data_IF_239131782068
#
_entry.id   IF_239131782068
#
_cell.length_a   1.000
_cell.length_b   1.000
_cell.length_c   1.000
_cell.angle_alpha   90.00
_cell.angle_beta   90.00
_cell.angle_gamma   90.00
#
_symmetry.space_group_name_H-M   'P 1'
#
loop_
_entity.id
_entity.type
_entity.pdbx_description
1 polymer ?
#
# COMPACT_ATOMS: atom_id res chain seq x y z
N UNK A 1 -25.70 -3.06 28.67
CA UNK A 1 -24.90 -2.46 27.71
C UNK A 1 -25.49 -1.16 27.01
N UNK A 2 -24.62 -0.04 27.55
CA UNK A 2 -25.06 1.34 27.04
C UNK A 2 -24.98 1.52 25.85
N UNK A 3 -25.66 1.44 24.94
CA UNK A 3 -25.76 2.04 23.58
C UNK A 3 -25.79 3.02 23.86
N UNK A 4 -25.01 3.59 23.89
CA UNK A 4 -24.99 5.22 23.90
C UNK A 4 -25.05 6.07 23.56
N UNK A 5 -25.24 7.21 23.42
CA UNK A 5 -25.97 8.59 22.62
C UNK A 5 -25.31 8.60 21.54
N UNK A 6 -24.31 8.35 21.33
CA UNK A 6 -23.81 8.64 20.07
C UNK A 6 -23.00 7.41 19.13
N UNK A 7 -23.92 6.54 19.06
CA UNK A 7 -23.86 5.31 18.02
C UNK A 7 -24.12 5.42 17.20
N UNK A 8 -25.01 6.23 16.51
CA UNK A 8 -25.20 6.94 14.91
C UNK A 8 -23.95 6.83 14.27
N UNK A 9 -23.11 7.49 14.91
CA UNK A 9 -22.25 8.09 13.97
C UNK A 9 -21.39 6.73 13.22
N UNK A 10 -21.98 5.70 13.52
CA UNK A 10 -21.29 4.41 12.88
C UNK A 10 -21.44 4.47 11.46
N UNK A 11 -22.61 4.77 11.07
CA UNK A 11 -23.88 4.43 10.31
C UNK A 11 -23.08 5.88 9.27
N UNK A 12 -22.28 6.21 9.38
CA UNK A 12 -21.57 7.56 8.60
C UNK A 12 -20.25 6.53 7.67
N UNK A 13 -19.60 5.35 8.16
CA UNK A 13 -18.54 4.57 7.60
C UNK A 13 -19.34 4.56 6.20
N UNK A 14 -18.46 4.30 5.43
CA UNK A 14 -18.40 3.86 4.03
C UNK A 14 -18.26 2.23 3.66
N UNK A 15 -19.00 1.43 3.05
CA UNK A 15 -18.60 0.24 2.88
C UNK A 15 -17.84 0.52 1.58
N UNK A 16 -16.81 0.15 1.61
CA UNK A 16 -15.18 0.48 0.26
C UNK A 16 -15.26 -1.12 -0.20
N UNK A 17 -15.50 -1.65 -0.15
CA UNK A 17 -15.48 -3.32 -0.44
C UNK A 17 -14.69 -3.32 -1.96
N UNK A 18 -13.80 -3.87 -2.36
CA UNK A 18 -13.16 -4.55 -3.81
C UNK A 18 -14.19 -5.23 -4.21
N UNK A 19 -14.29 -4.98 -5.30
CA UNK A 19 -15.10 -6.37 -5.88
C UNK A 19 -14.47 -7.56 -6.00
N UNK A 20 -15.49 -8.67 -5.60
CA UNK A 20 -14.79 -9.96 -5.48
C UNK A 20 -14.44 -10.55 -6.89
N UNK A 21 -13.48 -11.31 -6.79
CA UNK A 21 -12.82 -12.50 -8.18
C UNK A 21 -12.22 -11.36 -8.68
N UNK A 22 -11.75 -10.09 -8.18
CA UNK A 22 -10.89 -9.29 -9.11
C UNK A 22 -9.58 -8.86 -8.52
N UNK A 23 -8.68 -9.07 -9.11
CA UNK A 23 -6.79 -8.31 -8.46
C UNK A 23 -7.41 -6.77 -7.73
N UNK A 24 -6.66 -6.82 -6.72
CA UNK A 24 -6.47 -5.33 -6.01
C UNK A 24 -4.84 -5.36 -6.15
N UNK A 25 -4.98 -3.69 -6.45
CA UNK A 25 -3.63 -3.48 -7.00
C UNK A 25 -3.38 -2.23 -6.02
N UNK A 26 -2.25 -2.35 -5.25
CA UNK A 26 -1.75 -1.27 -4.52
C UNK A 26 -0.75 -0.13 -4.83
N UNK A 27 -1.01 0.37 -5.19
CA UNK A 27 0.44 1.55 -5.49
C UNK A 27 0.86 2.29 -4.56
N UNK A 28 2.15 2.54 -4.64
CA UNK A 28 2.04 3.89 -3.23
C UNK A 28 3.45 4.64 -3.70
N UNK A 29 3.59 5.55 -3.81
CA UNK A 29 4.36 6.34 -4.61
C UNK A 29 4.73 7.66 -3.35
N UNK A 30 6.34 7.91 -3.56
CA UNK A 30 6.78 9.11 -2.87
C UNK A 30 6.14 10.07 -3.23
N UNK A 31 5.57 10.43 -1.88
CA UNK A 31 5.02 12.18 -1.92
C UNK A 31 7.00 13.14 -1.91
N UNK A 32 6.57 13.74 -3.03
CA UNK A 32 7.27 14.93 -3.27
C UNK A 32 8.93 14.44 -3.27
N UNK A 33 9.27 13.02 -3.73
CA UNK A 33 10.02 12.46 -3.75
C UNK A 33 11.67 13.41 -4.06
N UNK A 34 11.42 14.18 -5.34
CA UNK A 34 12.15 14.98 -5.97
C UNK A 34 13.02 15.83 -4.84
N UNK A 35 12.44 16.08 -3.95
CA UNK A 35 12.51 16.89 -2.31
C UNK A 35 13.61 16.41 -1.39
N UNK A 36 12.97 15.05 -1.28
CA UNK A 36 13.56 14.31 -0.47
C UNK A 36 14.83 13.70 -1.08
N UNK A 37 14.97 13.18 -1.92
CA UNK A 37 16.21 12.85 -3.06
C UNK A 37 17.55 13.78 -3.04
N UNK A 38 17.29 14.98 -3.33
CA UNK A 38 17.89 16.11 -2.91
C UNK A 38 18.41 17.01 -2.01
N UNK A 39 17.94 16.73 -0.75
CA UNK A 39 17.99 16.41 0.78
C UNK A 39 19.11 15.27 1.20
N UNK A 40 18.84 14.21 0.22
CA UNK A 40 19.59 12.90 0.71
C UNK A 40 20.46 12.89 0.06
N UNK A 41 21.15 13.84 -0.84
CA UNK A 41 22.09 13.85 -1.75
C UNK A 41 22.30 12.52 -2.26
N UNK A 42 21.03 12.29 -3.14
CA UNK A 42 20.69 11.16 -4.04
C UNK A 42 21.77 11.00 -5.29
N UNK A 43 22.29 9.81 -5.84
CA UNK A 43 23.25 10.10 -6.69
C UNK A 43 22.45 10.03 -8.21
N UNK A 44 22.49 11.11 -9.51
CA UNK A 44 21.50 10.89 -10.26
C UNK A 44 22.33 10.02 -11.77
N UNK A 45 21.34 9.34 -12.65
CA UNK A 45 19.93 9.09 -12.33
C UNK A 45 19.42 8.23 -11.48
N UNK A 46 20.30 7.68 -11.11
CA UNK A 46 19.73 6.62 -9.94
C UNK A 46 20.30 6.41 -9.09
N UNK A 47 20.11 6.26 -7.74
CA UNK A 47 21.07 5.91 -6.48
C UNK A 47 20.50 4.56 -6.10
N UNK A 48 21.32 3.82 -6.03
CA UNK A 48 21.22 2.42 -5.74
C UNK A 48 20.82 2.24 -4.30
N UNK A 49 21.42 2.88 -3.02
CA UNK A 49 21.24 3.14 -2.01
C UNK A 49 19.26 3.52 -1.43
N UNK A 50 19.17 4.12 -1.99
CA UNK A 50 17.30 4.57 -2.18
C UNK A 50 16.68 3.21 -3.03
N UNK A 51 16.83 2.54 -4.05
CA UNK A 51 16.50 1.74 -4.79
C UNK A 51 16.41 0.02 -3.97
N UNK A 52 17.46 0.21 -3.49
CA UNK A 52 17.64 -1.44 -2.10
C UNK A 52 16.50 -1.05 -1.21
N UNK A 53 16.97 0.42 -0.51
CA UNK A 53 15.68 0.45 0.44
C UNK A 53 14.43 0.31 0.34
N UNK A 54 13.92 0.63 -0.97
CA UNK A 54 12.52 0.75 -1.20
C UNK A 54 12.44 -1.11 -1.89
N UNK A 55 13.13 -1.94 -2.17
CA UNK A 55 12.85 -2.94 -2.51
C UNK A 55 12.93 -4.11 -1.15
N UNK A 56 13.72 -3.91 -0.18
CA UNK A 56 13.34 -4.44 1.22
C UNK A 56 12.49 -3.87 2.15
N UNK A 57 11.83 -3.14 1.88
CA UNK A 57 10.60 -2.57 2.02
C UNK A 57 9.67 -3.49 2.20
N UNK A 58 9.28 -3.81 0.08
CA UNK A 58 8.55 -3.77 -0.30
C UNK A 58 8.83 -5.19 -0.32
N UNK A 59 9.95 -5.65 0.62
CA UNK A 59 10.42 -7.51 0.32
C UNK A 59 9.35 -7.39 1.83
N UNK A 60 9.23 -6.77 3.04
CA UNK A 60 9.34 -6.65 3.70
C UNK A 60 7.49 -6.56 4.05
N UNK A 61 7.04 -5.73 2.79
CA UNK A 61 5.87 -5.58 3.27
C UNK A 61 4.98 -7.44 2.65
N UNK A 62 5.80 -7.35 1.35
CA UNK A 62 5.01 -9.27 0.81
C UNK A 62 5.19 -9.97 2.04
N UNK A 63 6.16 -9.98 2.69
CA UNK A 63 6.33 -11.06 4.11
C UNK A 63 5.40 -10.92 4.98
N UNK A 64 4.74 -9.85 5.18
CA UNK A 64 3.55 -9.51 6.23
C UNK A 64 2.21 -10.22 5.61
N UNK A 65 2.26 -9.81 4.16
CA UNK A 65 1.30 -10.09 3.85
C UNK A 65 1.16 -10.90 2.46
N UNK A 66 1.15 -12.54 2.84
CA UNK A 66 0.61 -13.43 2.13
C UNK A 66 -0.23 -13.89 0.80
N UNK A 67 -1.29 -12.84 0.86
CA UNK A 67 -1.77 -13.00 -0.30
C UNK A 67 -1.65 -11.75 -1.50
N UNK A 68 -0.32 -11.38 -1.50
CA UNK A 68 0.25 -10.46 -2.31
C UNK A 68 1.31 -11.42 -3.20
N UNK A 69 0.84 -11.34 -4.87
CA UNK A 69 1.11 -12.57 -5.45
C UNK A 69 2.50 -11.94 -5.61
N UNK A 70 2.71 -11.17 -6.60
CA UNK A 70 3.12 -10.02 -7.22
C UNK A 70 3.47 -8.65 -6.58
N UNK A 71 4.82 -8.30 -6.68
CA UNK A 71 5.48 -6.66 -6.60
C UNK A 71 6.07 -5.90 -7.96
N UNK A 72 5.77 -4.77 -7.98
CA UNK A 72 6.98 -4.49 -8.85
C UNK A 72 7.03 -2.82 -8.45
N UNK A 73 8.43 -2.66 -8.68
CA UNK A 73 8.68 -0.97 -8.37
C UNK A 73 9.77 -0.45 -9.32
N UNK A 74 9.73 0.87 -9.61
CA UNK A 74 10.66 1.71 -10.09
C UNK A 74 11.06 2.93 -9.60
N UNK A 75 11.59 3.93 -9.99
CA UNK A 75 12.09 5.31 -9.48
C UNK A 75 11.56 4.80 -7.76
N UNK A 76 10.36 5.66 -7.51
CA UNK A 76 9.50 6.04 -5.96
C UNK A 76 8.21 5.27 -6.05
N UNK A 77 8.48 4.26 -6.44
CA UNK A 77 6.69 3.90 -6.68
C UNK A 77 6.94 2.27 -6.49
N UNK A 78 5.90 1.44 -6.04
CA UNK A 78 5.42 0.52 -6.15
C UNK A 78 4.32 0.13 -5.97
N UNK A 79 4.14 -1.37 -6.55
CA UNK A 79 2.64 -1.95 -7.19
C UNK A 79 2.93 -3.04 -6.30
N UNK A 80 2.02 -3.36 -5.50
CA UNK A 80 1.52 -4.72 -4.91
C UNK A 80 -0.14 -5.36 -5.51
N UNK A 81 0.44 -6.49 -5.94
CA UNK A 81 -1.05 -7.37 -6.75
C UNK A 81 -0.92 -8.09 -5.77
N UNK A 82 -2.51 -8.20 -5.14
CA UNK A 82 -2.90 -9.20 -4.01
C UNK A 82 -4.15 -10.11 -5.01
N UNK A 83 -4.11 -11.57 -4.70
CA UNK A 83 -4.61 -12.46 -5.43
C UNK A 83 -5.87 -12.00 -5.49
N UNK A 84 -7.04 -12.57 -6.62
CA UNK A 84 -8.15 -12.22 -7.24
C UNK A 84 -9.36 -12.80 -5.73
N UNK A 85 -8.82 -13.48 -5.49
CA UNK A 85 -9.97 -14.75 -4.27
C UNK A 85 -9.42 -14.01 -2.98
N UNK A 86 -8.47 -12.96 -2.65
CA UNK A 86 -7.63 -12.53 -1.40
C UNK A 86 -9.19 -11.69 -0.51
N UNK A 87 -9.11 -12.33 0.79
CA UNK A 87 -9.91 -12.01 1.75
C UNK A 87 -10.32 -10.97 3.00
N UNK A 88 -8.46 -10.77 3.06
CA UNK A 88 -8.02 -9.66 3.88
C UNK A 88 -8.26 -8.53 3.61
N UNK A 89 -8.63 -8.52 5.24
CA UNK A 89 -9.64 -7.23 6.03
C UNK A 89 -11.01 -6.94 5.09
N UNK A 90 -11.99 -8.27 4.57
CA UNK A 90 -13.12 -8.37 4.09
C UNK A 90 -13.08 -7.45 2.32
N UNK A 91 -11.89 -7.27 2.45
CA UNK A 91 -11.69 -6.74 0.71
C UNK A 91 -11.53 -5.22 1.15
N UNK A 92 -12.07 -4.69 1.68
CA UNK A 92 -12.42 -3.03 1.81
C UNK A 92 -11.03 -2.30 1.72
N UNK A 93 -10.91 -1.42 1.00
CA UNK A 93 -10.46 -0.59 0.27
C UNK A 93 -9.15 0.18 1.25
N UNK A 94 -9.86 0.78 2.61
CA UNK A 94 -9.32 1.55 3.15
C UNK A 94 -7.99 1.06 4.55
#
# INVERSE_FOLDING_TARGET
MAKSKFEYVKQFDVDDSCLQNCWIVVCVDGKAFQKFTNAHYYMKPNDERGLSLMTKAAQQVMGEFSEIVLAYGQSDEYSFVFHKDSKLYSRRSS
#
